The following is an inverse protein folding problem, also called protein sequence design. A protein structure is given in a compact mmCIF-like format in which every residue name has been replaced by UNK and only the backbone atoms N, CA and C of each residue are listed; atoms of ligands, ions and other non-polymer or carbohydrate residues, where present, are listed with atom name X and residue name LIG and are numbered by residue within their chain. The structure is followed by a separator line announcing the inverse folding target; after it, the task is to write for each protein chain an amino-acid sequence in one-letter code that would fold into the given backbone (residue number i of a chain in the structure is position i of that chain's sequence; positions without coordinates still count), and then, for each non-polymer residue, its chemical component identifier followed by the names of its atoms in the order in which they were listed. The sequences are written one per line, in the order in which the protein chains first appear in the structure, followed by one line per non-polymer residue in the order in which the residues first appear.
data_IF_644133527168
#
_entry.id   IF_644133527168
#
_cell.length_a   1.000
_cell.length_b   1.000
_cell.length_c   1.000
_cell.angle_alpha   90.00
_cell.angle_beta   90.00
_cell.angle_gamma   90.00
#
_symmetry.space_group_name_H-M   'P 1'
#
loop_
_entity.id
_entity.type
_entity.pdbx_description
1 polymer ?
#
# COMPACT_ATOMS: atom_id res chain seq x y z
N UNK A 1 22.00 -11.02 -16.45
CA UNK A 1 21.53 -9.76 -15.46
C UNK A 1 20.65 -10.66 -14.52
N UNK A 2 20.54 -10.65 -12.94
CA UNK A 2 19.43 -11.02 -12.52
C UNK A 2 18.46 -9.64 -12.68
N UNK A 3 17.05 -9.93 -12.19
CA UNK A 3 16.24 -8.35 -13.40
C UNK A 3 16.38 -7.63 -11.41
N UNK A 4 15.82 -6.60 -11.55
CA UNK A 4 15.41 -6.06 -10.35
C UNK A 4 13.83 -6.09 -9.79
N UNK A 5 13.16 -7.02 -10.51
CA UNK A 5 11.84 -7.49 -10.08
C UNK A 5 10.97 -7.61 -11.43
N UNK A 6 9.89 -7.66 -11.48
CA UNK A 6 8.93 -7.82 -12.68
C UNK A 6 7.58 -6.88 -12.02
N UNK A 7 7.85 -6.31 -13.46
CA UNK A 7 6.36 -5.32 -13.55
C UNK A 7 5.21 -5.75 -14.29
N UNK A 8 3.91 -5.87 -14.31
CA UNK A 8 2.62 -5.66 -15.29
C UNK A 8 2.62 -4.36 -15.22
N UNK A 9 2.67 -3.92 -16.56
CA UNK A 9 1.60 -2.45 -16.39
C UNK A 9 0.29 -3.15 -17.49
N UNK A 10 -0.68 -2.07 -16.79
CA UNK A 10 -1.99 -2.47 -17.45
C UNK A 10 -2.65 -0.92 -17.74
N UNK A 11 -2.70 -0.61 -19.33
CA UNK A 11 -3.02 0.61 -19.51
C UNK A 11 -3.45 0.06 -21.05
N UNK A 12 -4.61 1.02 -21.65
CA UNK A 12 -4.87 0.92 -23.01
C UNK A 12 -4.11 1.91 -23.91
N UNK A 13 -4.02 2.87 -23.35
CA UNK A 13 -2.88 3.95 -24.37
C UNK A 13 -1.48 3.25 -24.63
N UNK A 14 -1.64 2.78 -25.79
CA UNK A 14 -0.06 2.12 -26.49
C UNK A 14 1.15 3.03 -25.94
N UNK A 15 1.02 4.45 -26.70
CA UNK A 15 2.02 5.41 -26.40
C UNK A 15 2.54 5.40 -24.61
N UNK A 16 1.80 5.28 -24.21
CA UNK A 16 1.88 5.30 -22.24
C UNK A 16 2.47 4.53 -21.92
N UNK A 17 2.05 3.02 -22.64
CA UNK A 17 2.23 1.90 -22.25
C UNK A 17 3.42 1.28 -22.50
N UNK A 18 4.35 1.85 -23.71
CA UNK A 18 5.58 1.34 -24.32
C UNK A 18 6.60 2.53 -23.70
N UNK A 19 6.30 3.71 -23.62
CA UNK A 19 7.14 4.46 -22.90
C UNK A 19 7.51 4.45 -21.50
N UNK A 20 6.42 3.83 -20.58
CA UNK A 20 6.46 3.57 -19.32
C UNK A 20 7.18 2.00 -19.38
N UNK A 21 7.09 1.15 -20.32
CA UNK A 21 7.87 -0.46 -20.22
C UNK A 21 9.18 -0.31 -21.22
N UNK A 22 9.86 0.97 -21.88
CA UNK A 22 10.60 1.06 -22.39
C UNK A 22 11.58 1.75 -21.45
N UNK A 23 11.58 2.59 -20.10
CA UNK A 23 12.13 3.27 -19.01
C UNK A 23 12.23 2.22 -18.06
N UNK A 24 11.03 1.52 -17.67
CA UNK A 24 11.40 0.38 -16.85
C UNK A 24 12.12 -0.78 -17.15
N UNK A 25 12.58 -1.09 -18.44
CA UNK A 25 13.06 -2.37 -19.13
C UNK A 25 14.93 -1.21 -19.01
N UNK A 26 14.89 -0.32 -19.16
CA UNK A 26 16.67 0.87 -18.80
C UNK A 26 16.46 0.83 -17.51
N UNK A 27 15.65 0.34 -16.75
CA UNK A 27 15.65 0.25 -15.04
C UNK A 27 16.30 -0.88 -14.48
N UNK A 28 15.94 -2.20 -15.47
CA UNK A 28 16.49 -3.42 -15.39
C UNK A 28 15.41 -4.11 -14.89
N UNK A 29 14.63 -3.57 -15.06
CA UNK A 29 12.90 -4.61 -14.87
C UNK A 29 12.72 -5.37 -15.91
N UNK A 30 12.10 -6.39 -14.97
CA UNK A 30 11.47 -7.37 -16.43
C UNK A 30 10.04 -7.41 -16.62
N UNK A 31 9.41 -6.72 -17.35
CA UNK A 31 8.25 -5.68 -17.81
C UNK A 31 7.55 -6.45 -18.69
N UNK A 32 6.15 -6.60 -18.24
CA UNK A 32 5.15 -7.60 -18.84
C UNK A 32 4.26 -6.74 -19.62
N UNK A 33 3.45 -6.51 -20.59
CA UNK A 33 2.40 -5.74 -20.98
C UNK A 33 0.93 -5.73 -20.72
N UNK A 34 -0.28 -5.31 -20.51
CA UNK A 34 -1.55 -5.77 -20.60
C UNK A 34 -2.01 -4.52 -21.21
N UNK A 35 -3.35 -4.63 -21.81
CA UNK A 35 -4.08 -3.89 -22.51
C UNK A 35 -5.31 -3.88 -22.14
N UNK A 36 -5.81 -4.32 -21.35
CA UNK A 36 -7.32 -4.99 -20.77
C UNK A 36 -7.33 -5.70 -19.57
N UNK A 37 -8.51 -5.82 -18.79
CA UNK A 37 -8.27 -6.81 -17.64
C UNK A 37 -8.01 -8.31 -17.71
N UNK A 38 -8.69 -8.80 -18.77
CA UNK A 38 -8.15 -10.21 -19.87
C UNK A 38 -6.83 -10.28 -20.01
N UNK A 39 -6.24 -9.34 -20.28
CA UNK A 39 -4.96 -9.51 -20.69
C UNK A 39 -4.09 -9.40 -19.07
N UNK A 40 -4.01 -8.79 -18.28
CA UNK A 40 -3.48 -8.85 -17.35
C UNK A 40 -4.10 -9.87 -16.45
N UNK A 41 -5.25 -10.71 -16.63
CA UNK A 41 -5.25 -12.14 -16.15
C UNK A 41 -4.38 -13.61 -16.43
N UNK A 42 -4.44 -13.35 -17.67
CA UNK A 42 -3.32 -14.20 -18.25
C UNK A 42 -2.18 -13.65 -18.43
N UNK A 43 -1.51 -12.45 -18.17
CA UNK A 43 -0.51 -11.97 -17.93
C UNK A 43 0.26 -12.74 -16.27
N UNK A 44 -0.50 -12.51 -15.10
CA UNK A 44 -0.35 -12.73 -13.95
C UNK A 44 -0.41 -14.29 -13.49
N UNK A 45 -1.49 -14.99 -14.55
CA UNK A 45 -1.59 -16.68 -14.50
C UNK A 45 -0.66 -17.30 -15.24
N UNK A 46 0.35 -16.42 -15.77
CA UNK A 46 1.91 -16.95 -16.72
C UNK A 46 2.80 -16.93 -15.55
N UNK A 47 2.67 -15.76 -15.01
CA UNK A 47 3.95 -15.14 -13.70
C UNK A 47 3.35 -14.20 -12.95
N UNK A 48 3.61 -14.46 -12.05
CA UNK A 48 2.76 -13.49 -10.77
C UNK A 48 4.06 -12.05 -10.85
N UNK A 49 3.86 -11.11 -11.03
CA UNK A 49 4.72 -9.67 -10.90
C UNK A 49 4.59 -9.28 -9.38
N UNK A 50 6.08 -8.97 -9.31
CA UNK A 50 5.90 -8.17 -8.10
C UNK A 50 5.21 -6.82 -7.99
N UNK A 51 4.92 -5.79 -8.71
CA UNK A 51 4.22 -4.90 -8.45
C UNK A 51 3.35 -4.40 -10.11
N UNK A 52 2.07 -3.89 -9.74
CA UNK A 52 1.12 -3.98 -11.02
C UNK A 52 0.91 -2.56 -11.11
N UNK A 53 1.07 -1.60 -11.95
CA UNK A 53 1.03 -0.38 -12.48
C UNK A 53 -0.35 -0.47 -13.51
N UNK A 54 -1.52 -0.16 -12.72
CA UNK A 54 -3.13 0.26 -13.48
C UNK A 54 -3.38 0.70 -13.11
N UNK A 55 -3.79 1.10 -14.81
CA UNK A 55 -4.56 2.65 -15.10
C UNK A 55 -6.09 2.32 -14.69
N UNK A 56 -6.74 3.22 -14.17
CA UNK A 56 -8.53 3.30 -13.64
C UNK A 56 -9.07 3.47 -14.67
N UNK A 57 -8.77 3.74 -16.04
CA UNK A 57 -9.38 4.07 -16.74
C UNK A 57 -9.80 3.16 -18.23
N UNK A 58 -10.16 1.55 -17.78
CA UNK A 58 -9.45 0.97 -18.78
C UNK A 58 -10.91 0.48 -19.54
N UNK A 59 -11.09 0.34 -21.11
CA UNK A 59 -11.89 0.20 -21.72
C UNK A 59 -12.37 -1.56 -21.12
N UNK A 60 -13.75 -1.15 -21.06
CA UNK A 60 -14.88 -2.94 -20.76
C UNK A 60 -14.68 -3.16 -19.30
N UNK A 61 -13.64 -3.14 -18.45
CA UNK A 61 -13.84 -3.13 -16.91
C UNK A 61 -12.53 -2.10 -16.09
N UNK A 62 -13.56 -1.60 -15.14
CA UNK A 62 -12.80 -0.76 -14.06
C UNK A 62 -12.01 -0.87 -13.74
N UNK A 63 -10.76 -0.61 -13.62
CA UNK A 63 -9.20 -0.61 -13.21
C UNK A 63 -9.78 -0.89 -11.52
N UNK A 64 -10.71 0.08 -10.66
CA UNK A 64 -10.94 -0.21 -9.39
C UNK A 64 -11.75 -1.84 -9.00
N UNK A 65 -12.32 -2.56 -10.07
CA UNK A 65 -12.51 -4.09 -9.92
C UNK A 65 -11.49 -4.44 -10.26
N UNK A 66 -10.68 -4.44 -11.12
CA UNK A 66 -9.30 -4.82 -10.85
C UNK A 66 -8.08 -5.20 -10.16
N UNK A 67 -8.24 -3.75 -9.81
CA UNK A 67 -7.68 -3.50 -8.42
C UNK A 67 -8.11 -4.40 -6.74
N UNK A 68 -9.43 -4.46 -6.89
CA UNK A 68 -9.91 -5.73 -5.61
C UNK A 68 -10.10 -6.73 -6.35
N UNK A 69 -9.82 -7.34 -7.66
CA UNK A 69 -9.33 -8.93 -7.56
C UNK A 69 -8.44 -9.46 -7.55
N UNK A 70 -7.42 -8.19 -7.79
CA UNK A 70 -5.86 -8.56 -7.58
C UNK A 70 -5.57 -8.86 -5.99
N UNK A 71 -6.43 -7.63 -5.24
CA UNK A 71 -6.36 -7.54 -3.92
C UNK A 71 -6.91 -8.96 -2.87
N UNK A 72 -7.69 -9.29 -3.41
CA UNK A 72 -8.38 -10.69 -2.94
C UNK A 72 -7.55 -11.76 -3.03
N UNK A 73 -6.83 -11.94 -4.54
CA UNK A 73 -6.44 -13.29 -4.76
C UNK A 73 -4.68 -13.38 -4.50
N UNK A 74 -4.15 -12.15 -4.58
CA UNK A 74 -2.46 -12.06 -4.93
C UNK A 74 -1.89 -11.21 -3.80
N UNK A 75 -0.47 -11.57 -3.77
CA UNK A 75 -0.16 -10.44 -2.91
C UNK A 75 1.19 -9.74 -4.06
N UNK A 76 0.51 -8.88 -4.30
CA UNK A 76 1.15 -8.12 -5.44
C UNK A 76 0.94 -6.67 -4.84
N UNK A 77 1.84 -5.46 -5.30
CA UNK A 77 2.04 -4.16 -5.20
C UNK A 77 1.28 -3.87 -6.38
N UNK A 78 -0.01 -2.79 -5.87
CA UNK A 78 -0.42 -2.14 -6.94
C UNK A 78 -0.46 -0.75 -6.87
N UNK A 79 -0.18 -0.37 -8.03
CA UNK A 79 -0.23 1.65 -8.42
C UNK A 79 -1.17 1.54 -8.67
N UNK A 80 -2.40 2.57 -8.75
CA UNK A 80 -2.95 3.22 -9.73
C UNK A 80 -2.20 4.51 -10.58
N UNK A 81 -2.87 3.87 -11.66
CA UNK A 81 -2.29 5.55 -13.01
C UNK A 81 -3.49 5.75 -13.01
N UNK A 82 -3.96 7.56 -12.81
CA UNK A 82 -5.05 7.69 -12.59
C UNK A 82 -4.95 9.49 -13.27
N UNK A 83 -6.02 9.54 -14.14
CA UNK A 83 -6.16 11.63 -14.91
C UNK A 83 -6.50 12.05 -13.55
N UNK A 84 -5.84 13.30 -13.59
CA UNK A 84 -5.71 14.26 -12.76
C UNK A 84 -7.05 14.81 -12.21
N UNK A 85 -8.38 14.43 -12.37
CA UNK A 85 -9.57 15.38 -12.32
C UNK A 85 -9.99 14.67 -11.46
N UNK A 86 -9.74 13.58 -10.35
CA UNK A 86 -10.60 13.00 -9.35
C UNK A 86 -9.76 12.60 -8.07
N UNK A 87 -10.32 14.03 -6.93
CA UNK A 87 -10.20 13.17 -5.89
C UNK A 87 -10.85 12.36 -5.26
N UNK A 88 -11.80 11.97 -5.64
CA UNK A 88 -12.78 10.96 -5.58
C UNK A 88 -12.09 9.62 -5.65
N UNK A 89 -11.78 9.70 -7.13
CA UNK A 89 -10.97 8.30 -8.15
C UNK A 89 -9.79 7.82 -6.99
N UNK A 90 -8.60 8.48 -6.59
CA UNK A 90 -8.08 8.36 -5.73
C UNK A 90 -8.34 8.02 -4.15
N UNK A 91 -9.21 8.49 -3.56
CA UNK A 91 -10.29 8.11 -2.46
C UNK A 91 -10.75 6.89 -2.81
N UNK A 92 -11.43 6.66 -3.89
CA UNK A 92 -11.66 5.33 -3.97
C UNK A 92 -10.36 4.01 -4.29
N UNK A 93 -9.37 4.22 -5.17
CA UNK A 93 -8.29 3.49 -5.18
C UNK A 93 -7.71 3.10 -4.53
N UNK A 94 -7.36 3.86 -3.20
CA UNK A 94 -7.17 3.69 -2.27
C UNK A 94 -7.88 2.85 -1.32
N UNK A 95 -9.33 2.99 -1.03
CA UNK A 95 -10.48 2.26 -0.43
C UNK A 95 -10.50 0.95 -0.98
N UNK A 96 -10.02 0.71 -2.04
CA UNK A 96 -10.29 -0.75 -2.88
C UNK A 96 -8.80 -1.39 -2.78
N UNK A 97 -7.57 -0.96 -2.44
CA UNK A 97 -6.99 -1.89 -1.81
C UNK A 97 -5.32 -1.84 -2.69
N UNK A 98 -5.17 -0.31 -3.44
CA UNK A 98 -3.96 0.23 -4.26
C UNK A 98 -2.95 0.45 -2.99
N UNK A 99 -1.75 -0.19 -3.16
CA UNK A 99 -0.26 0.40 -2.47
C UNK A 99 -0.07 2.11 -2.82
N UNK A 100 -0.60 2.41 -3.64
CA UNK A 100 -0.19 3.97 -4.12
C UNK A 100 -1.04 4.37 -4.87
N UNK A 101 -0.72 5.60 -5.56
CA UNK A 101 -1.16 6.12 -6.92
C UNK A 101 -0.87 6.98 -7.69
N UNK A 102 -0.49 7.42 -8.88
CA UNK A 102 0.56 8.13 -9.82
C UNK A 102 -0.74 8.88 -10.72
N UNK A 103 -1.25 10.35 -11.12
CA UNK A 103 -1.65 10.78 -11.31
C UNK A 103 -0.98 11.08 -12.86
N UNK A 104 -2.48 11.43 -14.28
CA UNK A 104 -1.21 11.95 -15.45
C UNK A 104 -1.66 13.25 -15.76
N UNK A 105 -0.50 14.10 -16.09
CA UNK A 105 0.60 12.98 -16.67
C UNK A 105 1.45 13.29 -15.32
N UNK A 106 2.28 12.48 -15.25
CA UNK A 106 3.07 11.95 -14.24
C UNK A 106 4.99 12.10 -14.99
N UNK A 107 5.58 12.20 -13.98
CA UNK A 107 7.03 12.11 -13.95
C UNK A 107 7.73 10.57 -14.25
N UNK A 108 8.05 10.15 -15.19
CA UNK A 108 8.94 8.47 -15.05
C UNK A 108 9.65 8.26 -13.75
N UNK A 109 10.49 9.29 -13.37
CA UNK A 109 11.35 9.44 -12.16
C UNK A 109 10.40 9.19 -10.94
N UNK A 110 9.41 10.19 -10.91
CA UNK A 110 8.39 9.58 -9.75
C UNK A 110 7.59 8.30 -9.73
N UNK A 111 7.31 7.90 -11.09
CA UNK A 111 6.41 6.71 -11.36
C UNK A 111 7.65 5.32 -10.87
N UNK A 112 8.80 5.70 -10.93
CA UNK A 112 9.79 4.37 -10.67
C UNK A 112 10.26 4.59 -8.87
N UNK A 113 10.38 5.74 -8.64
CA UNK A 113 10.54 6.37 -6.92
C UNK A 113 9.23 5.29 -6.06
N UNK A 114 8.30 5.50 -6.62
CA UNK A 114 6.69 4.81 -6.29
C UNK A 114 6.64 3.48 -6.14
N UNK A 115 7.32 3.16 -7.24
CA UNK A 115 7.43 1.61 -7.74
C UNK A 115 8.40 1.09 -7.01
N UNK A 116 9.75 1.57 -6.24
CA UNK A 116 10.55 0.51 -6.06
C UNK A 116 10.16 0.70 -4.26
N UNK A 117 9.52 2.18 -3.61
CA UNK A 117 9.19 2.27 -2.48
C UNK A 117 7.73 0.93 -1.90
N UNK A 118 6.89 0.82 -3.14
CA UNK A 118 6.14 -0.76 -2.83
C UNK A 118 6.61 -2.17 -3.46
N UNK A 119 7.70 -2.19 -4.09
CA UNK A 119 8.29 -3.27 -4.33
C UNK A 119 9.06 -3.58 -2.84
N UNK A 120 9.79 -2.67 -2.35
CA UNK A 120 10.85 -3.00 -1.26
C UNK A 120 10.11 -3.44 0.02
N UNK A 121 8.61 -2.63 0.14
CA UNK A 121 7.37 -3.28 1.10
C UNK A 121 6.74 -4.80 0.92
N UNK A 122 6.66 -5.19 -0.01
CA UNK A 122 6.22 -6.58 -0.31
C UNK A 122 7.87 -7.95 -0.14
N UNK A 123 9.12 -6.73 -1.27
CA UNK A 123 10.01 -8.07 -0.91
C UNK A 123 10.51 -7.86 0.79
N UNK A 124 10.13 -7.14 1.35
CA UNK A 124 10.31 -6.80 2.85
C UNK A 124 9.72 -8.09 3.87
N UNK A 125 8.31 -8.40 3.33
CA UNK A 125 7.43 -9.42 3.70
C UNK A 125 8.31 -10.77 4.00
N UNK A 126 9.17 -11.28 2.54
CA UNK A 126 9.63 -12.34 2.61
C UNK A 126 10.92 -12.40 3.13
N UNK A 127 11.58 -11.66 4.15
CA UNK A 127 12.92 -11.80 4.83
C UNK A 127 12.51 -11.80 6.42
N UNK A 128 13.04 -12.89 7.01
CA UNK A 128 12.94 -12.49 8.58
C UNK A 128 13.29 -11.48 9.08
N UNK A 129 12.99 -10.30 10.14
CA UNK A 129 13.61 -9.43 10.65
C UNK A 129 15.28 -9.76 11.19
N UNK A 130 16.22 -9.15 10.00
CA UNK A 130 17.59 -8.26 10.92
C UNK A 130 17.19 -7.62 11.87
N UNK A 131 17.81 -7.85 12.73
CA UNK A 131 17.60 -6.70 14.30
C UNK A 131 18.34 -5.70 14.02
N UNK A 132 17.92 -4.28 14.04
CA UNK A 132 18.24 -3.06 14.11
C UNK A 132 18.93 -2.58 15.41
N UNK A 133 20.37 -2.36 16.22
CA UNK A 133 20.78 -2.15 17.35
C UNK A 133 19.84 -1.16 17.64
N UNK A 134 19.33 -0.81 18.92
CA UNK A 134 19.22 0.41 19.81
C UNK A 134 18.01 0.66 20.08
N UNK A 135 16.88 0.25 20.17
CA UNK A 135 15.32 0.43 20.78
C UNK A 135 14.81 -0.50 22.03
N UNK A 136 13.93 -0.36 22.66
CA UNK A 136 13.63 -0.86 23.91
C UNK A 136 12.85 -1.99 23.12
N UNK A 137 12.92 -3.87 23.04
CA UNK A 137 12.50 -4.90 22.45
C UNK A 137 10.71 -4.24 22.27
N UNK A 138 10.24 -3.79 21.50
CA UNK A 138 8.89 -4.17 20.71
C UNK A 138 8.36 -5.09 20.99
N UNK A 139 7.08 -5.59 21.95
CA UNK A 139 6.54 -7.25 22.24
C UNK A 139 6.75 -7.25 20.81
N UNK A 140 6.84 -8.57 19.83
CA UNK A 140 6.46 -9.42 18.85
C UNK A 140 5.37 -9.29 18.43
N UNK A 141 4.57 -9.31 18.86
CA UNK A 141 2.81 -9.01 19.06
C UNK A 141 2.35 -7.52 19.80
N UNK A 142 1.86 -7.07 19.20
CA UNK A 142 1.03 -5.93 20.00
C UNK A 142 -0.44 -5.64 19.40
N UNK A 143 -1.21 -6.01 20.33
CA UNK A 143 -2.62 -5.94 20.65
C UNK A 143 -3.01 -4.42 20.00
N UNK A 144 -3.98 -4.74 19.29
CA UNK A 144 -4.37 -3.55 18.12
C UNK A 144 -6.16 -3.36 18.12
N UNK A 145 -7.01 -2.74 18.97
CA UNK A 145 -7.75 -2.50 19.03
C UNK A 145 -8.67 -3.97 19.44
N UNK A 146 -9.82 -4.91 18.83
CA UNK A 146 -9.88 -6.13 18.58
C UNK A 146 -8.79 -6.96 17.88
N UNK A 147 -7.38 -6.91 17.38
CA UNK A 147 -6.65 -6.95 16.34
C UNK A 147 -5.14 -7.53 17.34
N UNK A 148 -4.69 -8.28 16.57
CA UNK A 148 -3.35 -8.55 17.17
C UNK A 148 -2.02 -8.41 15.92
N UNK A 149 -1.46 -7.80 16.01
CA UNK A 149 -0.36 -7.31 15.04
C UNK A 149 0.91 -8.15 15.31
N UNK A 150 1.04 -8.97 14.51
CA UNK A 150 2.47 -9.73 14.79
C UNK A 150 3.73 -9.20 13.77
N UNK A 151 4.64 -8.92 14.25
CA UNK A 151 5.26 -7.95 13.75
C UNK A 151 6.46 -8.45 12.80
N UNK A 152 6.50 -9.99 13.62
CA UNK A 152 7.83 -10.64 13.05
C UNK A 152 7.09 -11.23 11.33
N UNK A 153 6.30 -12.10 12.05
CA UNK A 153 5.13 -12.20 10.64
C UNK A 153 4.82 -11.34 9.55
N UNK A 154 5.01 -10.25 10.05
CA UNK A 154 4.12 -8.89 9.22
C UNK A 154 2.73 -8.93 9.01
N UNK A 155 2.06 -10.15 9.57
CA UNK A 155 0.52 -10.32 9.63
C UNK A 155 -0.51 -9.41 10.71
N UNK A 156 -1.42 -9.27 9.85
CA UNK A 156 -2.36 -8.54 10.99
C UNK A 156 -3.86 -10.25 11.86
N UNK A 157 -3.48 -10.56 12.85
CA UNK A 157 -4.57 -11.38 13.74
C UNK A 157 -5.69 -10.86 13.64
N UNK A 158 -7.53 -10.94 13.76
CA UNK A 158 -8.23 -11.48 14.55
C UNK A 158 -8.32 -11.88 15.78
N UNK A 159 -9.19 -11.90 16.55
CA UNK A 159 -9.25 -12.66 18.04
C UNK A 159 -9.44 -14.39 18.02
N UNK A 160 -9.80 -14.98 16.91
CA UNK A 160 -9.78 -16.13 16.52
C UNK A 160 -8.11 -16.64 15.79
N UNK A 161 -7.35 -15.74 15.66
CA UNK A 161 -5.98 -16.00 15.23
C UNK A 161 -6.21 -16.57 14.25
N UNK A 162 -7.30 -15.95 13.02
CA UNK A 162 -6.91 -16.15 11.80
C UNK A 162 -6.25 -14.22 11.24
N UNK A 163 -6.18 -14.82 9.76
CA UNK A 163 -4.95 -13.43 9.33
C UNK A 163 -6.78 -12.81 8.80
N UNK A 164 -6.50 -11.33 8.98
CA UNK A 164 -6.55 -10.03 8.51
C UNK A 164 -5.97 -9.60 7.28
N UNK A 165 -6.23 -9.26 5.80
CA UNK A 165 -5.64 -8.68 4.93
C UNK A 165 -5.48 -7.56 4.99
N UNK A 166 -4.27 -7.43 4.90
CA UNK A 166 -3.71 -5.71 5.19
C UNK A 166 -2.64 -5.44 4.17
N UNK A 167 -2.56 -4.80 3.61
CA UNK A 167 -1.77 -3.66 2.52
C UNK A 167 0.05 -3.64 3.33
N UNK A 168 0.93 -4.04 2.70
CA UNK A 168 1.98 -3.36 3.40
C UNK A 168 2.16 -2.09 3.95
N UNK A 169 1.61 -0.90 3.22
CA UNK A 169 1.14 0.26 3.47
C UNK A 169 0.55 0.50 5.15
N UNK A 170 -0.43 -0.47 5.37
CA UNK A 170 -1.24 -0.39 6.52
C UNK A 170 -0.37 -1.31 7.31
N UNK A 171 0.31 -2.21 6.93
CA UNK A 171 1.35 -2.83 8.30
C UNK A 171 1.89 -2.00 8.76
N UNK A 172 2.44 -0.86 7.58
CA UNK A 172 4.01 0.22 8.08
C UNK A 172 3.29 0.90 9.23
N UNK A 173 1.65 1.57 8.62
CA UNK A 173 1.23 2.52 9.53
C UNK A 173 1.08 1.67 10.52
N UNK A 174 0.32 0.77 11.15
CA UNK A 174 0.03 -0.15 12.56
C UNK A 174 1.56 -0.10 13.12
N UNK A 175 2.73 -0.45 12.30
CA UNK A 175 3.91 -0.65 13.23
C UNK A 175 4.21 0.53 13.91
N UNK A 176 4.47 1.61 12.91
CA UNK A 176 4.63 2.74 13.08
C UNK A 176 3.61 3.26 14.38
N UNK A 177 2.60 3.32 14.54
CA UNK A 177 1.99 3.46 15.29
C UNK A 177 2.19 2.42 16.85
N UNK A 178 2.76 1.33 16.87
CA UNK A 178 3.01 0.40 17.43
C UNK A 178 4.33 0.73 18.67
N UNK A 179 4.88 1.11 17.80
CA UNK A 179 6.36 2.37 18.28
C UNK A 179 6.11 3.41 19.23
N UNK A 180 4.88 4.19 19.10
CA UNK A 180 4.80 5.45 19.12
C UNK A 180 3.49 5.45 20.04
N UNK A 181 2.89 4.30 21.10
CA UNK A 181 1.96 4.65 21.82
C UNK A 181 1.69 5.31 22.45
N UNK A 182 0.48 5.95 22.53
CA UNK A 182 -0.31 7.60 23.48
C UNK A 182 0.84 8.66 23.32
N UNK A 183 1.27 8.54 21.78
CA UNK A 183 2.07 9.94 21.20
C UNK A 183 0.87 10.28 20.21
N UNK A 184 0.51 11.53 19.90
CA UNK A 184 0.19 12.05 18.61
C UNK A 184 1.09 12.15 17.82
N UNK A 185 0.78 11.73 16.74
CA UNK A 185 1.69 11.93 15.47
C UNK A 185 0.97 12.62 14.64
N UNK A 186 1.56 13.56 14.10
CA UNK A 186 1.25 14.83 12.71
C UNK A 186 1.29 13.58 11.19
N UNK A 187 0.20 14.25 10.22
CA UNK A 187 0.40 13.78 8.79
C UNK A 187 1.91 13.10 8.37
N UNK A 188 2.27 14.37 8.59
CA UNK A 188 4.04 14.43 8.28
C UNK A 188 4.29 13.78 8.89
N UNK A 189 4.55 13.47 10.28
CA UNK A 189 5.31 12.51 10.93
C UNK A 189 4.82 11.15 10.87
N UNK A 190 3.82 10.77 10.31
CA UNK A 190 3.02 9.64 9.85
C UNK A 190 3.68 9.08 8.47
N UNK A 191 3.90 10.22 7.86
CA UNK A 191 4.49 10.14 6.13
C UNK A 191 6.23 9.66 5.98
N UNK A 192 6.82 10.62 7.29
CA UNK A 192 8.22 10.38 7.45
C UNK A 192 8.58 9.08 7.89
N UNK A 193 7.63 8.51 9.18
CA UNK A 193 7.93 7.34 9.99
C UNK A 193 7.83 6.34 9.14
N UNK A 194 6.86 6.24 8.34
CA UNK A 194 6.48 5.30 7.02
C UNK A 194 7.54 5.07 5.93
N UNK A 195 8.94 5.76 5.68
CA UNK A 195 9.70 5.97 5.12
C UNK A 195 9.01 6.64 3.26
N UNK A 196 8.26 7.12 3.37
CA UNK A 196 7.60 7.43 2.41
C UNK A 196 7.44 9.02 1.47
N UNK A 197 8.87 9.67 1.75
CA UNK A 197 9.03 10.74 1.48
C UNK A 197 8.72 11.76 0.56
N UNK A 198 8.24 10.95 -0.59
CA UNK A 198 7.93 11.63 -1.43
C UNK A 198 6.41 11.98 -1.71
N UNK A 199 5.91 12.18 -0.88
CA UNK A 199 4.43 12.49 -0.57
C UNK A 199 4.42 14.22 -1.04
N UNK A 200 3.34 15.08 -1.68
CA UNK A 200 2.90 15.98 -1.50
C UNK A 200 2.48 16.31 -0.30
N UNK A 201 2.40 17.85 0.06
CA UNK A 201 2.61 18.05 1.60
C UNK A 201 0.68 18.20 2.11
N UNK A 202 -0.23 17.70 0.80
CA UNK A 202 -1.55 18.38 1.33
C UNK A 202 -2.17 16.48 0.95
N UNK A 203 -1.38 15.64 0.74
CA UNK A 203 -1.52 14.23 0.71
C UNK A 203 -3.20 13.66 1.99
N UNK A 204 -4.51 13.66 1.27
CA UNK A 204 -5.08 13.47 2.52
C UNK A 204 -5.50 11.68 2.26
N UNK A 205 -4.18 10.78 1.82
CA UNK A 205 -4.51 9.83 2.02
C UNK A 205 -4.02 8.74 3.13
N UNK A 206 -3.74 9.58 3.59
CA UNK A 206 -3.56 9.15 5.58
C UNK A 206 -5.04 9.54 5.81
N UNK A 207 -5.80 10.04 5.95
CA UNK A 207 -7.32 9.90 6.39
C UNK A 207 -7.84 8.67 6.21
N UNK A 208 -7.63 8.58 4.64
CA UNK A 208 -7.99 7.07 3.86
C UNK A 208 -7.94 6.11 4.57
N UNK A 209 -6.79 5.72 4.43
CA UNK A 209 -5.21 4.34 5.19
C UNK A 209 -6.26 4.23 6.77
N UNK A 210 -6.54 5.37 7.38
CA UNK A 210 -6.66 5.10 8.79
C UNK A 210 -7.76 4.98 9.29
N UNK A 211 -9.21 5.59 8.01
CA UNK A 211 -10.26 5.19 7.93
C UNK A 211 -10.41 3.80 7.53
N UNK A 212 -9.56 3.15 6.81
CA UNK A 212 -9.45 1.63 6.74
C UNK A 212 -8.83 0.64 7.49
N UNK A 213 -7.89 1.53 8.01
CA UNK A 213 -7.48 0.25 9.15
C UNK A 213 -8.81 0.53 10.31
N UNK A 214 -9.24 0.97 10.34
CA UNK A 214 -10.78 1.18 11.68
C UNK A 214 -11.26 0.47 11.55
N UNK A 215 -12.38 0.51 9.99
CA UNK A 215 -12.68 -0.72 9.95
C UNK A 215 -12.38 -2.07 10.22
N UNK A 216 -10.92 -2.23 9.83
CA UNK A 216 -10.54 -3.63 10.26
C UNK A 216 -9.98 -3.60 12.05
N UNK A 217 -9.51 -2.97 12.49
CA UNK A 217 -8.95 -3.20 13.80
C UNK A 217 -9.79 -2.22 15.31
N UNK A 218 -10.93 -1.67 14.96
CA UNK A 218 -12.10 -1.49 16.03
C UNK A 218 -12.72 -1.72 16.04
N UNK A 219 -13.63 -2.20 16.92
CA UNK A 219 -15.03 -2.33 17.28
C UNK A 219 -15.69 -2.15 16.51
N UNK A 220 -15.99 -0.75 16.54
CA UNK A 220 -16.91 0.60 16.05
C UNK A 220 -16.08 1.64 15.64
N UNK A 221 -15.94 1.41 13.92
CA UNK A 221 -15.01 2.63 13.29
C UNK A 221 -15.34 3.64 13.38
N UNK A 222 -16.38 4.20 13.90
CA UNK A 222 -16.93 5.21 13.87
C UNK A 222 -16.50 6.33 15.12
N UNK A 223 -16.18 4.78 16.52
CA UNK A 223 -16.24 5.79 17.55
C UNK A 223 -14.98 5.25 18.09
N UNK A 224 -13.54 5.10 16.88
CA UNK A 224 -12.58 5.08 17.35
C UNK A 224 -11.64 4.58 18.99
N UNK A 225 -11.13 3.73 19.20
CA UNK A 225 -11.00 3.70 20.67
C UNK A 225 -8.99 3.16 20.23
N UNK A 226 -8.76 2.30 19.35
CA UNK A 226 -7.46 2.26 19.59
C UNK A 226 -6.63 3.28 18.63
N UNK A 227 -7.17 3.55 17.50
CA UNK A 227 -6.19 4.79 16.62
C UNK A 227 -7.88 6.19 16.48
N UNK A 228 -7.15 6.91 17.53
CA UNK A 228 -7.87 7.93 17.64
C UNK A 228 -7.34 9.22 16.87
N UNK A 229 -8.67 9.75 16.26
CA UNK A 229 -8.26 11.14 16.11
C UNK A 229 -7.88 12.18 16.67
N UNK A 230 -6.66 13.10 16.78
CA UNK A 230 -6.65 14.38 17.77
C UNK A 230 -6.79 15.88 17.08
N UNK A 231 -8.05 15.67 16.66
CA UNK A 231 -8.54 17.32 16.08
C UNK A 231 -7.02 18.66 15.74
N UNK A 232 -6.87 18.40 14.94
CA UNK A 232 -5.90 20.09 14.46
C UNK A 232 -4.35 19.01 14.73
N UNK A 233 -4.39 18.03 15.09
CA UNK A 233 -2.84 17.22 15.56
C UNK A 233 -2.23 16.84 14.38
N UNK A 234 -3.51 15.09 14.54
CA UNK A 234 -2.87 14.39 13.97
C UNK A 234 -3.61 12.78 14.25
N UNK A 235 -2.88 11.80 14.46
CA UNK A 235 -3.48 10.74 14.96
C UNK A 235 -2.71 9.51 16.31
N UNK A 236 -3.34 9.26 16.99
CA UNK A 236 -2.74 8.25 18.33
C UNK A 236 -3.35 7.47 18.35
N UNK A 237 -2.04 5.89 18.42
CA UNK A 237 -2.69 4.64 18.96
C UNK A 237 -2.56 4.82 20.76
N UNK A 238 -3.67 3.87 21.16
CA UNK A 238 -3.95 3.60 22.09
C UNK A 238 -4.35 2.48 22.13
N UNK A 239 -2.87 1.68 23.39
CA UNK A 239 -2.79 0.29 23.85
C UNK A 239 -4.61 -0.12 24.82
N UNK A 240 -4.99 -1.27 24.15
CA UNK A 240 -5.69 -1.71 25.16
C UNK A 240 -5.58 -1.47 26.48
N UNK A 241 -6.53 -1.47 27.58
CA UNK A 241 -5.76 -1.25 28.92
C UNK A 241 -5.98 -3.09 29.38
N UNK A 242 -4.50 -3.60 29.34
CA UNK A 242 -4.39 -4.73 30.06
C UNK A 242 -4.99 -4.78 31.35
#
# INVERSE_FOLDING_TARGET
MPSNGTVLIVEDDTGVREMVAEYLGWQGYDVHQAQSGDDMREAIERNLPDVVLLDLRLPGEDGLTLARYLRERYDVGIIMVTAADGVVDRVVGLEVGADDYVTKPFDLRELLARMKSVMRRHHTRALPPGAAPGSAPVPARVPIGRCVLDLAARVLLDAEGREVPITSMEFDLLKVFSEHPNKVLSRDQILTLTKNRDWEPFDRSIDIRIARLRRKVEVKPDEPQALRTVRGAGYMFVPPRG
#
